data_IF_018632947265
#
_entry.id   IF_018632947265
#
_cell.length_a   1.000
_cell.length_b   1.000
_cell.length_c   1.000
_cell.angle_alpha   90.00
_cell.angle_beta   90.00
_cell.angle_gamma   90.00
#
_symmetry.space_group_name_H-M   'P 1'
#
loop_
_entity.id
_entity.type
_entity.pdbx_description
1 polymer ?
#
# COMPACT_ATOMS: atom_id res chain seq x y z
N UNK A 1 11.18 22.39 -9.35
CA UNK A 1 10.90 21.11 -8.11
C UNK A 1 8.99 20.40 -8.50
N UNK A 2 9.16 19.25 -9.69
CA UNK A 2 7.78 18.39 -10.11
C UNK A 2 7.83 17.25 -10.12
N UNK A 3 8.07 16.96 -8.97
CA UNK A 3 7.95 15.07 -9.25
C UNK A 3 6.43 14.97 -9.55
N UNK A 4 6.10 15.02 -10.77
CA UNK A 4 5.25 14.31 -11.21
C UNK A 4 5.34 13.00 -11.55
N UNK A 5 5.10 11.91 -10.80
CA UNK A 5 5.46 10.65 -10.85
C UNK A 5 4.09 9.39 -11.77
N UNK A 6 4.89 9.76 -13.09
CA UNK A 6 4.58 8.58 -13.90
C UNK A 6 2.98 7.58 -13.39
N UNK A 7 1.38 8.50 -13.93
CA UNK A 7 0.62 7.79 -14.39
C UNK A 7 1.08 7.33 -16.03
N UNK A 8 1.31 5.77 -15.93
CA UNK A 8 1.27 4.56 -16.67
C UNK A 8 1.88 3.45 -16.78
N UNK A 9 1.52 2.28 -16.58
CA UNK A 9 1.49 1.27 -17.44
C UNK A 9 0.58 0.07 -16.92
N UNK A 10 -0.40 -0.20 -18.24
CA UNK A 10 -1.01 -1.58 -17.41
C UNK A 10 -0.90 -2.80 -18.18
N UNK A 11 -1.02 -3.40 -16.56
CA UNK A 11 0.05 -4.07 -16.01
C UNK A 11 0.87 -3.99 -14.57
N UNK A 12 0.58 -3.39 -14.28
CA UNK A 12 0.78 -2.64 -12.71
C UNK A 12 0.04 -3.69 -11.89
N UNK A 13 1.04 -4.35 -10.27
CA UNK A 13 0.77 -4.44 -9.42
C UNK A 13 -0.65 -4.24 -9.01
N UNK A 14 -1.89 -5.46 -8.71
CA UNK A 14 -3.38 -5.37 -8.72
C UNK A 14 -3.35 -5.74 -6.76
N UNK A 15 -4.73 -5.31 -6.53
CA UNK A 15 -5.11 -6.34 -5.79
C UNK A 15 -5.52 -7.72 -5.70
N UNK A 16 -5.82 -7.76 -6.83
CA UNK A 16 -5.22 -9.70 -7.01
C UNK A 16 -4.31 -10.07 -6.86
N UNK A 17 -3.35 -9.57 -7.39
CA UNK A 17 -2.09 -10.16 -7.35
C UNK A 17 -1.48 -9.73 -5.73
N UNK A 18 -1.94 -8.77 -4.94
CA UNK A 18 -1.73 -9.48 -3.59
C UNK A 18 -2.36 -10.01 -2.99
N UNK A 19 -3.43 -10.24 -3.04
CA UNK A 19 -4.63 -11.73 -2.39
C UNK A 19 -3.88 -13.23 -2.86
N UNK A 20 -3.35 -12.91 -4.03
CA UNK A 20 -2.82 -14.28 -4.64
C UNK A 20 -1.48 -14.61 -4.18
N UNK A 21 -0.63 -13.28 -3.37
CA UNK A 21 0.27 -13.52 -3.11
C UNK A 21 0.28 -13.63 -1.86
N UNK A 22 -0.35 -13.20 -1.62
CA UNK A 22 -0.23 -12.55 0.59
C UNK A 22 -1.73 -12.98 1.29
N UNK A 23 -2.39 -13.53 0.55
CA UNK A 23 -4.18 -13.47 1.41
C UNK A 23 -4.34 -12.58 1.64
N UNK A 24 -5.54 -12.49 2.22
CA UNK A 24 -6.52 -11.49 2.54
C UNK A 24 -5.48 -10.56 3.60
N UNK A 25 -5.60 -9.31 3.60
CA UNK A 25 -5.18 -8.65 4.66
C UNK A 25 -5.94 -8.61 6.21
N UNK A 26 -4.75 -8.88 7.49
CA UNK A 26 -5.35 -8.87 8.95
C UNK A 26 -6.25 -7.73 9.04
N UNK A 27 -5.70 -6.64 8.15
CA UNK A 27 -6.81 -5.16 8.29
C UNK A 27 -6.53 -4.42 7.62
N UNK A 28 -7.80 -3.49 6.78
CA UNK A 28 -8.31 -2.66 6.17
C UNK A 28 -8.83 -1.31 6.43
N UNK A 29 -7.80 -0.38 5.89
CA UNK A 29 -8.37 1.11 6.15
C UNK A 29 -8.86 1.46 4.66
N UNK A 30 -10.16 2.07 4.61
CA UNK A 30 -10.39 2.86 3.88
C UNK A 30 -10.97 2.24 2.47
N UNK A 31 -11.56 2.10 1.45
CA UNK A 31 -11.77 1.95 0.21
C UNK A 31 -11.08 2.57 -0.68
N UNK A 32 -10.83 1.76 -1.95
CA UNK A 32 -10.71 2.61 -3.27
C UNK A 32 -12.62 3.34 -3.97
N UNK A 33 -13.39 2.57 -3.31
CA UNK A 33 -14.51 3.89 -3.40
C UNK A 33 -14.27 5.20 -2.54
N UNK A 34 -13.65 5.05 -1.25
CA UNK A 34 -13.65 6.49 -0.41
C UNK A 34 -13.23 7.59 -1.12
N UNK A 35 -13.91 8.97 -1.54
CA UNK A 35 -13.81 9.78 -1.97
C UNK A 35 -12.72 10.60 -0.90
N UNK A 36 -12.22 10.12 0.15
CA UNK A 36 -11.46 10.91 0.41
C UNK A 36 -10.01 10.50 1.04
N UNK A 37 -8.89 11.25 0.69
CA UNK A 37 -7.51 10.90 0.25
C UNK A 37 -7.41 11.37 1.96
N UNK A 38 -5.73 10.50 1.75
CA UNK A 38 -5.12 10.17 3.38
C UNK A 38 -3.74 10.40 2.79
N UNK A 39 -2.77 10.65 3.52
CA UNK A 39 -1.27 10.96 2.88
C UNK A 39 -0.38 10.07 4.38
N UNK A 40 0.19 9.17 4.06
CA UNK A 40 0.76 8.52 5.37
C UNK A 40 2.40 8.12 4.35
N UNK A 41 3.73 8.18 5.09
CA UNK A 41 4.70 8.37 4.86
C UNK A 41 5.05 9.55 3.27
N UNK A 42 4.61 10.26 3.59
CA UNK A 42 4.40 10.88 1.54
C UNK A 42 3.47 10.13 0.46
N UNK A 43 2.69 8.92 0.61
CA UNK A 43 2.20 7.94 0.12
C UNK A 43 0.54 8.37 0.21
N UNK A 44 -0.36 8.56 -0.84
CA UNK A 44 -1.15 9.40 -0.66
C UNK A 44 -2.03 8.40 -1.41
N UNK A 45 -3.59 7.71 -0.38
CA UNK A 45 -3.71 6.77 -0.52
C UNK A 45 -5.62 6.63 0.02
N UNK A 46 -6.78 5.63 -0.36
CA UNK A 46 -8.06 6.04 -0.03
C UNK A 46 -8.05 4.92 0.55
N UNK A 47 -7.16 3.71 0.37
CA UNK A 47 -7.37 2.43 0.71
C UNK A 47 -5.85 1.70 1.41
N UNK A 48 -5.85 1.30 2.69
CA UNK A 48 -4.56 0.41 3.30
C UNK A 48 -4.65 -1.00 3.54
N UNK A 49 -4.24 -2.08 3.22
CA UNK A 49 -4.21 -3.09 2.96
C UNK A 49 -2.98 -3.60 4.19
N UNK A 50 -3.24 -4.13 5.56
CA UNK A 50 -2.09 -4.20 6.47
C UNK A 50 -2.27 -5.82 6.67
N UNK A 51 -1.10 -6.55 6.65
CA UNK A 51 -0.48 -7.84 6.42
C UNK A 51 0.55 -7.58 8.29
N UNK A 52 0.49 -8.38 9.14
CA UNK A 52 0.70 -8.86 10.16
C UNK A 52 2.20 -10.12 10.06
N UNK A 53 3.06 -9.11 9.82
CA UNK A 53 4.44 -10.37 9.75
C UNK A 53 4.78 -11.05 11.17
N UNK A 54 5.85 -11.87 10.82
CA UNK A 54 6.53 -12.22 12.94
C UNK A 54 7.14 -11.50 12.60
N UNK A 55 7.69 -11.43 14.41
CA UNK A 55 8.52 -10.51 14.96
C UNK A 55 7.85 -9.17 14.64
N UNK A 56 6.31 -8.35 15.09
CA UNK A 56 5.68 -7.80 15.03
C UNK A 56 5.96 -6.70 13.93
N UNK A 57 6.72 -7.36 12.83
CA UNK A 57 6.83 -6.61 11.46
C UNK A 57 5.28 -6.40 11.09
N UNK A 58 5.02 -5.02 10.41
CA UNK A 58 3.86 -5.08 9.11
C UNK A 58 4.11 -4.42 7.89
N UNK A 59 3.34 -5.56 7.01
CA UNK A 59 3.50 -4.93 5.30
C UNK A 59 2.35 -3.91 5.24
N UNK A 60 2.38 -2.87 5.65
CA UNK A 60 1.32 -1.85 4.40
C UNK A 60 1.50 -1.91 3.03
N UNK A 61 0.28 -1.71 2.48
CA UNK A 61 0.20 -1.47 1.01
C UNK A 61 -0.44 -0.69 0.60
N UNK A 62 -0.51 0.02 -0.14
CA UNK A 62 -1.35 1.66 -0.37
C UNK A 62 -1.76 1.39 -1.63
N UNK A 63 -3.11 2.03 -1.69
CA UNK A 63 -4.15 2.32 -3.13
C UNK A 63 -4.49 3.22 -3.33
N UNK A 64 -4.72 4.06 -4.10
CA UNK A 64 -5.40 5.03 -4.52
C UNK A 64 -6.37 5.09 -6.09
N UNK A 65 -7.99 5.68 -5.70
CA UNK A 65 -8.75 4.57 -6.18
C UNK A 65 -8.74 3.21 -6.55
N UNK A 66 -8.26 2.84 -8.11
CA UNK A 66 -7.83 1.38 -8.45
C UNK A 66 -6.58 1.68 -8.62
N UNK A 67 -5.34 2.25 -8.64
CA UNK A 67 -4.20 1.98 -8.37
C UNK A 67 -3.11 1.81 -7.47
N UNK A 68 -2.38 1.11 -7.40
CA UNK A 68 -1.05 0.64 -6.37
C UNK A 68 -0.21 1.86 -6.02
N UNK A 69 -0.03 2.37 -5.02
CA UNK A 69 0.76 3.86 -4.94
C UNK A 69 2.07 3.17 -4.34
N UNK A 70 2.22 2.17 -3.02
CA UNK A 70 3.71 1.85 -2.40
C UNK A 70 3.26 0.32 -2.20
N UNK A 71 4.41 0.20 -1.09
CA UNK A 71 4.62 -0.77 -0.19
C UNK A 71 6.18 -0.34 0.73
N UNK A 72 4.94 -0.57 2.01
CA UNK A 72 6.48 -0.66 3.30
C UNK A 72 6.36 -1.50 4.28
N UNK A 73 7.60 -1.73 4.76
CA UNK A 73 7.47 -2.78 5.67
C UNK A 73 7.89 -1.88 6.88
N UNK A 74 6.93 -1.70 7.63
CA UNK A 74 7.11 -1.31 9.23
C UNK A 74 7.86 -2.28 10.12
N UNK A 75 8.49 -2.07 10.73
CA UNK A 75 9.84 -2.74 11.67
C UNK A 75 8.84 -2.89 12.48
N UNK A 76 9.23 -3.77 14.16
CA UNK A 76 8.98 -3.14 15.38
C UNK A 76 9.58 -2.35 15.98
N UNK A 77 10.40 -1.71 15.64
CA UNK A 77 10.76 -0.05 16.20
C UNK A 77 9.83 0.85 15.35
N UNK A 78 9.11 0.72 14.33
CA UNK A 78 7.90 2.04 14.24
C UNK A 78 8.82 2.27 12.86
N UNK A 79 10.50 2.37 12.52
CA UNK A 79 10.88 2.51 11.02
C UNK A 79 10.27 1.56 10.18
N UNK A 80 10.07 2.55 8.99
CA UNK A 80 9.42 2.31 7.62
C UNK A 80 10.64 2.11 6.36
N UNK A 81 10.47 0.53 5.77
CA UNK A 81 11.52 0.47 4.87
C UNK A 81 10.57 0.57 3.50
N UNK A 82 10.93 0.73 2.06
CA UNK A 82 9.70 0.61 1.20
C UNK A 82 10.66 -0.64 0.51
N UNK A 83 9.30 -1.15 0.23
CA UNK A 83 9.37 -2.67 -0.35
C UNK A 83 8.78 -2.64 -1.81
N UNK A 84 9.56 -3.20 -2.91
CA UNK A 84 9.39 -3.60 -4.16
C UNK A 84 8.56 -4.32 -4.48
N UNK A 85 7.46 -4.57 -5.57
CA UNK A 85 6.52 -5.82 -5.50
C UNK A 85 7.74 -6.50 -6.61
#
# INVERSE_FOLDING_TARGET
MTAESAAASAGGFTHVLALERWGEPDAWEGSVNDPRTREEHGIRYNEKWIYLLREGQRRLVYWHRYGFRGMLLELADGSVQQESV
#
